data_IF_740702539020
#
_entry.id   IF_740702539020
#
_cell.length_a   1.000
_cell.length_b   1.000
_cell.length_c   1.000
_cell.angle_alpha   90.00
_cell.angle_beta   90.00
_cell.angle_gamma   90.00
#
_symmetry.space_group_name_H-M   'P 1'
#
loop_
_entity.id
_entity.type
_entity.pdbx_description
1 polymer ?
#
# COMPACT_ATOMS: atom_id res chain seq x y z
N UNK A 1 4.51 -20.01 8.23
CA UNK A 1 4.92 -19.04 9.36
C UNK A 1 3.59 -18.46 10.43
N UNK A 2 4.14 -19.01 11.49
CA UNK A 2 3.19 -19.40 13.10
C UNK A 2 2.87 -17.53 13.23
N UNK A 3 2.07 -16.74 12.73
CA UNK A 3 1.48 -15.86 13.37
C UNK A 3 1.49 -16.10 14.97
N UNK A 4 2.43 -15.07 15.86
CA UNK A 4 2.12 -15.60 17.35
C UNK A 4 0.91 -14.96 17.34
N UNK A 5 -0.55 -15.79 17.74
CA UNK A 5 -1.19 -15.04 18.21
C UNK A 5 -1.73 -14.43 19.47
N UNK A 6 -1.71 -13.19 19.73
CA UNK A 6 -1.77 -12.18 21.05
C UNK A 6 -0.80 -11.13 20.71
N UNK A 7 0.39 -11.22 20.04
CA UNK A 7 0.93 -9.77 20.21
C UNK A 7 0.51 -8.54 19.06
N UNK A 8 0.16 -7.36 19.73
CA UNK A 8 0.09 -6.62 18.65
C UNK A 8 0.79 -5.02 19.32
N UNK A 9 1.08 -4.43 18.43
CA UNK A 9 1.73 -2.81 18.67
C UNK A 9 0.41 -1.88 18.86
N UNK A 10 0.42 -1.06 19.41
CA UNK A 10 -0.27 0.28 19.89
C UNK A 10 0.38 1.66 20.51
N UNK A 11 -0.28 2.55 20.03
CA UNK A 11 -0.38 4.12 20.83
C UNK A 11 -0.78 3.87 22.26
N UNK A 12 -0.25 4.57 23.12
CA UNK A 12 -0.55 4.63 24.65
C UNK A 12 -1.66 5.12 25.14
N UNK A 13 -2.50 5.82 24.06
CA UNK A 13 -4.22 6.00 24.04
C UNK A 13 -5.27 5.24 23.21
N UNK A 14 -4.56 4.35 22.78
CA UNK A 14 -5.35 2.77 22.25
C UNK A 14 -6.22 2.20 23.28
N UNK A 15 -7.21 1.91 22.90
CA UNK A 15 -8.15 1.56 24.51
C UNK A 15 -7.99 -0.09 24.89
N UNK A 16 -7.15 -0.84 24.03
CA UNK A 16 -6.41 -2.15 24.28
C UNK A 16 -5.45 -1.78 24.81
N UNK A 17 -4.77 -0.60 24.78
CA UNK A 17 -3.15 -0.87 25.48
C UNK A 17 -2.88 -1.32 26.53
N UNK A 18 -3.94 -1.59 27.80
CA UNK A 18 -3.59 -2.46 28.74
C UNK A 18 -3.88 -4.10 28.41
N UNK A 19 -3.56 -4.34 27.47
CA UNK A 19 -3.81 -5.59 27.10
C UNK A 19 -2.74 -6.52 27.18
N UNK A 20 -2.45 -7.98 27.83
CA UNK A 20 -1.54 -8.47 28.35
C UNK A 20 -0.69 -8.59 27.13
N UNK A 21 -0.97 -8.77 25.99
CA UNK A 21 -0.16 -8.92 24.67
C UNK A 21 0.25 -7.46 23.60
N UNK A 22 -0.21 -6.32 24.46
CA UNK A 22 -0.32 -5.10 23.97
C UNK A 22 1.41 -5.16 24.07
N UNK A 23 1.87 -4.21 22.84
CA UNK A 23 3.30 -3.25 23.08
C UNK A 23 3.42 -2.22 22.50
N UNK A 24 2.86 -1.14 23.88
CA UNK A 24 2.63 0.31 23.13
C UNK A 24 4.22 0.69 22.66
N UNK A 25 3.75 1.94 21.67
CA UNK A 25 5.25 2.25 21.18
C UNK A 25 4.90 3.79 21.37
N UNK A 26 5.89 4.99 21.32
CA UNK A 26 5.60 6.00 21.62
C UNK A 26 4.76 7.10 20.67
N UNK A 27 4.64 6.99 19.62
CA UNK A 27 3.78 7.44 18.63
C UNK A 27 4.00 6.94 17.25
N UNK A 28 3.21 7.50 16.88
CA UNK A 28 2.56 6.85 14.90
C UNK A 28 3.89 6.62 14.00
N UNK A 29 4.60 7.32 14.43
CA UNK A 29 6.13 7.21 13.13
C UNK A 29 6.85 5.81 13.92
N UNK A 30 6.82 5.84 15.38
CA UNK A 30 7.38 4.21 15.66
C UNK A 30 6.39 3.61 15.50
N UNK A 31 5.38 3.60 15.34
CA UNK A 31 4.22 2.36 15.02
C UNK A 31 4.32 2.02 13.20
N UNK A 32 4.98 2.97 12.65
CA UNK A 32 5.02 2.70 10.89
C UNK A 32 5.67 2.69 11.23
N UNK A 33 6.98 2.12 11.56
CA UNK A 33 8.56 1.81 11.56
C UNK A 33 8.47 0.42 11.54
N UNK A 34 7.49 0.37 12.66
CA UNK A 34 7.54 -1.45 13.14
C UNK A 34 6.86 -2.19 11.83
N UNK A 35 5.47 -1.29 11.77
CA UNK A 35 4.52 -2.20 10.43
C UNK A 35 6.01 -1.78 9.04
N UNK A 36 6.76 -1.24 8.75
CA UNK A 36 7.47 -1.04 7.82
C UNK A 36 8.59 -2.18 7.93
N UNK A 37 9.43 -2.66 9.09
CA UNK A 37 10.04 -3.53 9.53
C UNK A 37 9.64 -4.74 9.66
N UNK A 38 8.36 -5.31 9.82
CA UNK A 38 7.75 -6.81 9.79
C UNK A 38 7.50 -6.92 8.36
N UNK A 39 7.05 -6.15 7.18
CA UNK A 39 6.76 -6.18 6.06
C UNK A 39 8.01 -6.63 5.17
N UNK A 40 9.04 -5.70 5.85
CA UNK A 40 10.21 -6.04 5.01
C UNK A 40 10.45 -7.63 5.34
N UNK A 41 10.89 -7.77 6.66
CA UNK A 41 10.89 -9.32 6.86
C UNK A 41 10.69 -10.11 6.19
N UNK A 42 9.20 -9.76 6.51
CA UNK A 42 8.22 -10.98 5.80
C UNK A 42 8.55 -10.77 4.18
N UNK A 43 8.11 -9.90 3.17
CA UNK A 43 8.68 -9.97 2.10
C UNK A 43 9.64 -10.61 1.65
N UNK A 44 10.85 -9.93 2.45
CA UNK A 44 12.15 -10.80 2.40
C UNK A 44 12.30 -12.09 1.92
N UNK A 45 11.68 -12.73 3.36
CA UNK A 45 11.63 -14.48 3.37
C UNK A 45 10.37 -14.98 2.13
N UNK A 46 9.59 -14.35 1.68
CA UNK A 46 8.51 -14.80 0.51
C UNK A 46 10.00 -14.75 -0.77
N UNK A 47 9.92 -13.51 -1.04
CA UNK A 47 10.93 -13.10 -1.98
C UNK A 47 12.11 -13.91 -2.03
N UNK A 48 12.95 -14.49 -1.01
CA UNK A 48 13.62 -15.42 -1.17
C UNK A 48 13.59 -16.91 -1.68
N UNK A 49 12.17 -17.12 -1.49
CA UNK A 49 11.40 -18.69 -1.96
C UNK A 49 10.76 -18.54 -3.28
N UNK A 50 10.50 -17.59 -3.70
CA UNK A 50 9.28 -17.35 -4.50
C UNK A 50 10.01 -16.88 -5.91
N UNK A 51 10.83 -15.56 -5.37
CA UNK A 51 11.44 -14.73 -6.07
C UNK A 51 12.32 -15.51 -7.80
N UNK A 52 13.10 -16.28 -7.08
CA UNK A 52 13.95 -16.79 -8.25
C UNK A 52 12.92 -17.33 -9.59
N UNK A 53 11.70 -17.56 -8.97
CA UNK A 53 10.69 -18.98 -9.93
C UNK A 53 9.79 -17.64 -11.04
N UNK A 54 10.19 -16.17 -10.80
CA UNK A 54 9.51 -15.37 -11.60
C UNK A 54 10.30 -14.90 -12.26
N UNK A 55 9.85 -14.43 -13.65
CA UNK A 55 11.03 -13.52 -14.07
C UNK A 55 11.08 -12.05 -13.99
N UNK A 56 10.88 -11.29 -13.12
CA UNK A 56 11.03 -10.15 -12.98
C UNK A 56 12.34 -10.21 -11.72
N UNK A 57 13.11 -8.85 -12.33
CA UNK A 57 14.33 -8.51 -11.62
C UNK A 57 14.16 -8.34 -10.28
N UNK A 58 14.72 -8.22 -8.97
CA UNK A 58 14.62 -7.96 -7.83
C UNK A 58 13.86 -7.14 -7.58
N UNK A 59 14.28 -5.44 -8.08
CA UNK A 59 13.56 -3.83 -8.41
C UNK A 59 12.15 -4.69 -8.33
N UNK A 60 11.79 -4.76 -9.68
CA UNK A 60 10.33 -5.13 -9.47
C UNK A 60 9.42 -5.90 -8.89
N UNK A 61 10.35 -6.94 -7.97
CA UNK A 61 9.57 -7.73 -6.88
C UNK A 61 9.32 -6.60 -5.81
N UNK A 62 9.96 -5.79 -5.48
CA UNK A 62 10.00 -5.13 -4.69
C UNK A 62 9.32 -3.74 -4.98
N UNK A 63 9.00 -3.57 -5.79
CA UNK A 63 8.23 -2.18 -6.63
C UNK A 63 6.64 -2.82 -6.22
N UNK A 64 6.57 -4.64 -6.55
CA UNK A 64 5.25 -5.29 -6.10
C UNK A 64 5.18 -5.33 -4.99
N UNK A 65 5.75 -5.05 -3.67
CA UNK A 65 5.36 -4.74 -2.46
C UNK A 65 5.20 -3.71 -1.71
N UNK A 66 6.02 -2.37 -2.73
CA UNK A 66 5.68 -1.10 -2.15
C UNK A 66 4.73 -0.79 -2.32
N UNK A 67 4.20 -0.90 -3.67
CA UNK A 67 2.67 -1.04 -4.19
C UNK A 67 1.68 -1.30 -3.29
N UNK A 68 1.85 -3.12 -3.13
CA UNK A 68 0.78 -3.57 -1.96
C UNK A 68 0.42 -2.87 -0.77
N UNK A 69 1.49 -2.75 0.25
CA UNK A 69 1.22 -1.49 0.92
C UNK A 69 0.95 -0.31 0.99
N UNK A 70 0.96 0.23 0.12
CA UNK A 70 0.88 1.56 -0.43
C UNK A 70 -0.81 1.59 -0.61
N UNK A 71 -1.25 0.17 -1.53
CA UNK A 71 -2.49 -0.05 -1.59
C UNK A 71 -3.48 -0.48 -0.33
N UNK A 72 -2.89 -1.14 0.37
CA UNK A 72 -3.43 -1.98 1.94
C UNK A 72 -3.83 -0.37 2.72
N UNK A 73 -2.85 0.43 3.14
CA UNK A 73 -2.80 1.36 3.99
C UNK A 73 -4.29 2.63 3.26
N UNK A 74 -4.40 2.47 1.57
CA UNK A 74 -5.46 3.71 1.17
C UNK A 74 -6.79 2.72 1.93
N UNK A 75 -6.77 1.60 1.41
CA UNK A 75 -7.87 0.59 1.65
C UNK A 75 -8.21 0.07 2.88
N UNK A 76 -7.67 0.41 4.06
CA UNK A 76 -7.73 0.71 5.41
C UNK A 76 -7.97 1.50 6.22
N UNK A 77 -7.53 3.25 5.75
CA UNK A 77 -8.27 4.00 5.50
C UNK A 77 -9.79 4.42 5.23
N UNK A 78 -10.19 4.04 3.98
CA UNK A 78 -11.32 3.85 3.65
C UNK A 78 -12.16 2.91 4.24
N UNK A 79 -11.88 1.74 4.42
CA UNK A 79 -12.95 0.74 5.41
C UNK A 79 -13.52 1.59 6.94
N UNK A 80 -12.13 2.53 7.62
CA UNK A 80 -12.39 3.18 8.88
C UNK A 80 -13.05 4.62 8.40
N UNK A 81 -13.50 5.15 7.03
CA UNK A 81 -14.20 6.09 6.95
C UNK A 81 -13.27 7.28 6.42
N UNK A 82 -12.06 7.02 6.78
CA UNK A 82 -11.07 8.29 5.80
C UNK A 82 -10.39 7.71 5.15
N UNK A 83 -9.84 8.00 4.04
CA UNK A 83 -9.44 7.73 3.32
C UNK A 83 -7.74 8.69 2.96
N UNK A 84 -8.27 10.10 3.26
CA UNK A 84 -7.14 10.67 4.57
C UNK A 84 -5.97 10.56 4.80
N UNK A 85 -6.94 9.59 6.01
CA UNK A 85 -5.75 8.85 6.74
C UNK A 85 -5.07 8.06 6.48
N UNK A 86 -6.04 7.03 5.92
CA UNK A 86 -5.30 5.57 5.42
C UNK A 86 -4.01 6.45 4.27
N UNK A 87 -4.20 7.65 3.64
CA UNK A 87 -2.66 8.22 2.76
C UNK A 87 -1.62 9.00 3.66
N UNK A 88 -2.11 9.62 4.79
CA UNK A 88 -1.25 9.79 6.00
C UNK A 88 -0.26 8.95 6.53
N UNK A 89 -1.25 8.02 6.80
CA UNK A 89 -0.12 6.71 7.10
C UNK A 89 0.77 5.82 6.10
N UNK A 90 0.24 6.29 5.10
CA UNK A 90 0.76 5.36 3.74
C UNK A 90 2.27 6.59 4.04
N UNK A 91 2.27 7.86 4.00
CA UNK A 91 3.27 8.67 4.03
C UNK A 91 4.34 8.41 5.11
N UNK A 92 3.58 8.06 6.06
CA UNK A 92 4.75 7.65 7.63
C UNK A 92 5.18 6.32 7.27
N UNK A 93 4.44 5.34 6.71
CA UNK A 93 5.16 3.75 6.70
C UNK A 93 6.13 3.59 5.28
N UNK A 94 5.64 4.42 4.07
CA UNK A 94 6.61 4.55 3.39
C UNK A 94 7.51 5.92 2.63
N UNK A 95 7.75 6.73 4.17
CA UNK A 95 8.68 7.36 4.16
C UNK A 95 9.90 7.59 3.75
N UNK A 96 10.35 8.18 2.56
CA UNK A 96 11.84 8.36 1.69
C UNK A 96 12.21 7.22 1.22
N UNK A 97 10.84 6.08 0.69
CA UNK A 97 11.40 5.35 -0.29
C UNK A 97 12.67 4.29 0.60
N UNK A 98 12.66 4.56 2.30
CA UNK A 98 13.58 3.61 1.96
C UNK A 98 14.10 1.69 2.14
N UNK A 99 15.50 1.58 1.35
CA UNK A 99 15.36 0.14 0.79
C UNK A 99 14.98 -1.06 2.16
N UNK A 100 14.57 -1.96 1.56
CA UNK A 100 14.32 -1.86 0.09
C UNK A 100 13.24 -2.03 -0.70
N UNK A 101 12.14 -0.96 -0.07
CA UNK A 101 11.01 -0.63 -0.61
C UNK A 101 11.42 0.17 -1.62
N UNK A 102 10.61 0.91 -2.28
CA UNK A 102 11.39 1.30 -3.89
C UNK A 102 10.97 2.57 -4.21
N UNK A 103 10.27 3.48 -3.03
CA UNK A 103 9.30 4.50 -3.10
C UNK A 103 8.83 5.10 -2.07
N UNK A 104 8.30 6.25 -1.97
CA UNK A 104 7.16 6.96 -1.04
C UNK A 104 6.13 6.19 -1.04
N UNK A 105 5.00 7.06 -0.54
CA UNK A 105 3.62 6.56 -0.81
C UNK A 105 3.22 7.40 -1.97
N UNK A 106 2.75 6.65 -2.89
CA UNK A 106 1.94 7.46 -4.52
C UNK A 106 0.95 7.66 -4.19
N UNK A 107 -0.07 7.25 -3.49
CA UNK A 107 -1.13 7.82 -2.88
C UNK A 107 -1.59 9.33 -3.59
N UNK A 108 -2.66 9.63 -4.02
CA UNK A 108 -3.02 10.96 -4.61
C UNK A 108 -4.74 11.26 -4.69
N UNK A 109 -5.02 12.44 -5.16
CA UNK A 109 -6.05 11.91 -5.41
C UNK A 109 -6.31 12.73 -7.47
N UNK A 110 -7.62 12.28 -7.62
CA UNK A 110 -7.62 13.01 -9.26
C UNK A 110 -9.11 13.28 -9.46
N UNK A 111 -9.61 14.46 -10.04
CA UNK A 111 -10.88 14.94 -10.27
C UNK A 111 -11.34 14.81 -11.55
N UNK A 112 -12.43 13.73 -11.61
CA UNK A 112 -12.89 13.68 -13.10
C UNK A 112 -14.17 14.51 -13.71
N UNK A 113 -14.29 14.65 -14.53
CA UNK A 113 -15.14 15.47 -15.72
C UNK A 113 -16.14 16.16 -15.18
N UNK A 114 -16.84 15.49 -14.24
CA UNK A 114 -18.27 15.81 -13.18
C UNK A 114 -17.83 16.53 -11.97
N UNK A 115 -16.12 17.00 -11.82
CA UNK A 115 -16.13 17.51 -10.65
C UNK A 115 -15.46 16.58 -9.04
N UNK A 116 -15.60 15.16 -9.53
CA UNK A 116 -15.84 14.59 -8.57
C UNK A 116 -14.13 14.11 -7.75
N UNK A 117 -13.84 14.19 -7.23
CA UNK A 117 -12.55 13.89 -6.60
C UNK A 117 -12.64 12.19 -5.97
N UNK A 118 -11.54 11.77 -6.81
CA UNK A 118 -11.31 10.44 -6.23
C UNK A 118 -9.98 9.91 -5.36
N UNK A 119 -10.29 9.81 -4.47
CA UNK A 119 -8.51 8.99 -3.83
C UNK A 119 -8.15 7.60 -4.42
N UNK A 120 -6.61 7.59 -5.05
CA UNK A 120 -6.35 6.58 -5.83
C UNK A 120 -5.01 6.65 -5.49
N UNK A 121 -4.46 5.96 -6.43
CA UNK A 121 -2.30 5.59 -6.25
C UNK A 121 -2.20 5.78 -7.61
N UNK A 122 -0.68 5.96 -8.13
CA UNK A 122 -0.06 5.68 -8.71
C UNK A 122 1.00 4.24 -8.85
N UNK A 123 1.07 3.46 -9.15
CA UNK A 123 1.98 2.01 -8.90
C UNK A 123 3.76 2.55 -9.48
N UNK A 124 4.62 2.16 -8.70
CA UNK A 124 5.84 2.17 -8.90
C UNK A 124 5.99 1.53 -10.11
N UNK A 125 5.37 -0.19 -10.45
CA UNK A 125 5.87 -0.45 -11.68
C UNK A 125 4.64 -1.10 -12.22
N UNK A 126 4.61 -1.73 -13.38
CA UNK A 126 3.63 -1.87 -14.22
C UNK A 126 3.31 -3.75 -14.10
N UNK A 127 1.85 -3.98 -13.81
CA UNK A 127 1.82 -5.40 -13.04
C UNK A 127 1.47 -6.06 -14.79
N UNK A 128 1.55 -5.51 -16.40
CA UNK A 128 1.19 -6.29 -16.98
C UNK A 128 -0.41 -6.65 -17.75
N UNK A 129 -1.27 -6.10 -16.52
CA UNK A 129 -2.86 -6.92 -16.63
C UNK A 129 -3.47 -6.44 -17.88
N UNK A 130 -2.91 -5.87 -18.36
CA UNK A 130 -3.44 -5.50 -19.68
C UNK A 130 -2.63 -6.11 -20.90
N UNK A 131 -2.15 -6.64 -20.84
CA UNK A 131 -1.76 -7.84 -21.64
C UNK A 131 -2.11 -9.21 -21.96
N UNK A 132 -2.78 -9.23 -20.72
CA UNK A 132 -3.56 -10.76 -21.09
C UNK A 132 -4.83 -10.75 -21.47
N UNK A 133 -5.45 -11.51 -22.16
CA UNK A 133 -6.28 -11.94 -23.10
C UNK A 133 -7.33 -11.63 -22.19
N UNK A 134 -8.38 -10.76 -22.96
CA UNK A 134 -9.84 -10.41 -22.39
C UNK A 134 -10.02 -9.30 -21.45
N UNK A 135 -8.74 -8.50 -21.24
CA UNK A 135 -8.49 -7.30 -20.47
C UNK A 135 -7.99 -6.42 -21.56
N UNK A 136 -9.30 -5.81 -21.61
CA UNK A 136 -9.49 -4.45 -22.36
C UNK A 136 -8.84 -2.98 -22.14
N UNK A 137 -8.07 -3.03 -20.28
CA UNK A 137 -8.08 -1.56 -20.27
C UNK A 137 -7.35 -1.81 -18.94
N UNK A 138 -5.88 -1.03 -18.63
CA UNK A 138 -5.09 -0.96 -17.87
C UNK A 138 -5.87 -0.53 -16.75
N UNK A 139 -5.29 -1.01 -15.59
CA UNK A 139 -5.58 -0.43 -14.05
C UNK A 139 -6.00 0.46 -13.95
N UNK A 140 -6.56 1.22 -12.80
CA UNK A 140 -6.80 2.51 -12.55
C UNK A 140 -5.54 2.85 -12.18
N UNK A 141 -4.58 2.48 -11.19
CA UNK A 141 -3.70 2.86 -10.71
C UNK A 141 -2.25 2.42 -11.65
N UNK A 142 -2.86 2.16 -12.96
CA UNK A 142 -1.30 2.02 -13.87
C UNK A 142 -0.66 2.96 -13.80
N UNK A 143 0.98 3.12 -13.88
CA UNK A 143 1.84 4.31 -14.00
C UNK A 143 2.03 4.88 -15.31
N UNK A 144 0.66 3.83 -16.24
CA UNK A 144 1.33 4.48 -17.83
C UNK A 144 0.04 5.27 -18.04
N UNK A 145 -0.68 5.54 -17.27
CA UNK A 145 -1.92 6.38 -17.30
C UNK A 145 -1.87 7.82 -17.17
N UNK A 146 -2.71 8.95 -17.78
CA UNK A 146 -2.56 9.93 -17.02
C UNK A 146 -3.20 10.35 -16.24
N UNK A 147 -3.65 11.52 -15.53
CA UNK A 147 -4.50 11.63 -14.63
C UNK A 147 -5.95 11.94 -15.12
N UNK A 148 -6.39 11.64 -16.44
CA UNK A 148 -6.80 12.61 -16.70
C UNK A 148 -7.98 11.16 -16.94
N UNK A 149 -6.84 10.37 -17.62
CA UNK A 149 -7.67 8.36 -18.17
C UNK A 149 -7.84 8.06 -16.87
N UNK A 150 -7.21 8.00 -15.69
CA UNK A 150 -7.24 7.37 -14.97
C UNK A 150 -8.30 7.61 -14.03
N UNK A 151 -8.79 9.28 -13.78
CA UNK A 151 -9.91 9.67 -13.47
C UNK A 151 -11.15 9.19 -14.10
N UNK A 152 -11.49 9.05 -15.36
CA UNK A 152 -12.68 8.84 -16.42
C UNK A 152 -12.45 7.03 -15.21
N UNK A 153 -11.54 6.38 -16.12
CA UNK A 153 -11.36 4.95 -15.55
C UNK A 153 -12.20 4.81 -14.11
N UNK A 154 -12.11 5.81 -12.66
CA UNK A 154 -12.73 5.76 -11.61
C UNK A 154 -13.65 6.64 -11.12
N UNK A 155 -14.24 7.39 -12.43
CA UNK A 155 -15.69 7.54 -12.43
C UNK A 155 -16.94 6.12 -12.79
N UNK A 156 -16.06 5.50 -13.50
CA UNK A 156 -17.40 4.01 -13.68
C UNK A 156 -17.15 3.38 -12.69
N UNK A 157 -16.34 3.23 -12.00
CA UNK A 157 -16.37 1.98 -10.78
C UNK A 157 -17.68 1.93 -9.53
N UNK A 158 -18.13 1.35 -9.34
CA UNK A 158 -18.90 1.71 -8.08
C UNK A 158 -18.37 2.25 -7.01
N UNK A 159 -19.21 3.16 -6.65
CA UNK A 159 -18.70 3.62 -4.98
C UNK A 159 -18.96 2.81 -3.86
#
# INVERSE_FOLDING_TARGET
MALRPGRFWCLPGDPDAGHPDAVPVPDEASLAAVLRHEVIAHATRFLTVYGPQVRFGRRTQWAAVTDRLDKALLLAGHSFGSAQAGAADARLVLADGEKPLTSASRICQVTDDRGRTHWTRRRGSCCFLYALPGVEHPCASCPRLSDAERARILATLPV
#
